data_IF_180510567614
#
_entry.id   IF_180510567614
#
_cell.length_a   1.000
_cell.length_b   1.000
_cell.length_c   1.000
_cell.angle_alpha   90.00
_cell.angle_beta   90.00
_cell.angle_gamma   90.00
#
_symmetry.space_group_name_H-M   'P 1'
#
loop_
_entity.id
_entity.type
_entity.pdbx_description
1 polymer ?
#
# COMPACT_ATOMS: atom_id res chain seq x y z
N UNK A 1 9.04 29.74 -20.39
CA UNK A 1 8.95 29.13 -19.42
C UNK A 1 10.12 28.41 -19.19
N UNK A 2 10.78 28.55 -18.30
CA UNK A 2 12.15 28.19 -17.50
C UNK A 2 11.50 26.90 -17.30
N UNK A 3 12.18 25.36 -17.87
CA UNK A 3 11.71 24.31 -17.09
C UNK A 3 11.54 24.46 -15.57
N UNK A 4 10.92 24.00 -14.55
CA UNK A 4 10.87 23.96 -13.72
C UNK A 4 12.38 22.48 -13.42
N UNK A 5 13.19 22.57 -12.12
CA UNK A 5 14.46 21.18 -12.04
C UNK A 5 14.08 20.43 -11.60
N UNK A 6 14.23 18.93 -10.78
CA UNK A 6 13.48 18.23 -9.82
C UNK A 6 15.17 17.04 -10.15
N UNK A 7 15.68 17.13 -8.45
CA UNK A 7 16.56 16.14 -8.31
C UNK A 7 16.00 15.00 -7.55
N UNK A 8 15.96 13.80 -7.96
CA UNK A 8 15.26 12.75 -7.64
C UNK A 8 16.44 11.51 -7.18
N UNK A 9 15.79 10.67 -6.25
CA UNK A 9 16.56 9.00 -5.87
C UNK A 9 16.09 8.60 -6.96
N UNK A 10 16.71 7.73 -7.77
CA UNK A 10 16.22 6.86 -8.55
C UNK A 10 17.39 5.51 -8.10
N UNK A 11 16.84 4.52 -7.66
CA UNK A 11 16.81 2.63 -7.41
C UNK A 11 16.59 1.75 -8.05
N UNK A 12 15.80 2.16 -9.52
CA UNK A 12 15.92 1.40 -10.33
C UNK A 12 14.76 0.25 -10.05
N UNK A 13 14.06 1.05 -8.62
CA UNK A 13 12.79 -0.19 -8.41
C UNK A 13 11.13 0.69 -8.56
N UNK A 14 10.50 0.21 -8.25
CA UNK A 14 9.29 0.42 -9.04
C UNK A 14 8.61 2.15 -8.76
N UNK A 15 8.55 2.15 -7.26
CA UNK A 15 8.42 3.36 -6.83
C UNK A 15 9.22 4.90 -7.54
N UNK A 16 10.54 4.64 -7.11
CA UNK A 16 11.35 5.98 -7.98
C UNK A 16 11.30 5.67 -9.86
N UNK A 17 11.28 4.46 -10.02
CA UNK A 17 10.72 4.58 -11.66
C UNK A 17 9.45 5.40 -12.15
N UNK A 18 8.24 4.67 -11.08
CA UNK A 18 7.08 5.55 -11.37
C UNK A 18 7.11 6.96 -11.16
N UNK A 19 7.94 7.63 -9.23
CA UNK A 19 8.33 8.82 -9.55
C UNK A 19 9.13 10.07 -10.83
N UNK A 20 9.69 8.67 -11.15
CA UNK A 20 10.57 9.91 -12.73
C UNK A 20 9.82 9.99 -13.82
N UNK A 21 8.81 9.13 -14.11
CA UNK A 21 7.71 8.97 -15.05
C UNK A 21 7.01 10.06 -14.91
N UNK A 22 6.28 10.26 -13.41
CA UNK A 22 5.65 11.23 -12.73
C UNK A 22 6.02 12.66 -13.24
N UNK A 23 7.17 12.97 -12.71
CA UNK A 23 8.08 14.14 -12.91
C UNK A 23 8.19 14.55 -14.33
N UNK A 24 8.79 13.53 -15.55
CA UNK A 24 8.67 13.82 -16.58
C UNK A 24 7.45 13.83 -17.15
N UNK A 25 6.55 13.66 -17.30
CA UNK A 25 4.90 14.27 -17.22
C UNK A 25 4.84 15.35 -16.86
N UNK A 26 5.00 16.04 -15.60
CA UNK A 26 4.75 17.10 -15.01
C UNK A 26 5.60 18.26 -16.13
N UNK A 27 6.66 18.01 -16.51
CA UNK A 27 7.95 18.58 -17.77
C UNK A 27 8.48 19.15 -16.91
N UNK A 28 9.03 18.39 -16.17
CA UNK A 28 10.48 18.83 -15.32
C UNK A 28 11.97 18.69 -15.80
N UNK A 29 12.40 18.84 -15.66
CA UNK A 29 14.30 18.54 -16.05
C UNK A 29 14.61 17.73 -14.81
N UNK A 30 14.69 16.28 -14.76
CA UNK A 30 15.26 15.70 -14.28
C UNK A 30 16.74 15.15 -14.00
N UNK A 31 17.18 15.38 -12.98
CA UNK A 31 18.49 14.62 -12.19
C UNK A 31 18.36 13.57 -11.31
N UNK A 32 18.47 12.46 -12.21
CA UNK A 32 18.46 11.07 -11.08
C UNK A 32 19.72 10.95 -10.39
N UNK A 33 19.60 10.66 -9.01
CA UNK A 33 21.08 10.10 -8.72
C UNK A 33 20.88 9.05 -7.52
N UNK A 34 21.84 7.59 -8.49
CA UNK A 34 21.81 6.25 -7.86
C UNK A 34 22.55 6.09 -7.25
N UNK A 35 22.37 5.65 -5.53
CA UNK A 35 23.18 5.61 -4.87
C UNK A 35 23.81 4.17 -4.73
N UNK A 36 25.05 4.06 -4.77
CA UNK A 36 25.61 2.83 -4.72
C UNK A 36 26.56 2.69 -3.19
N UNK A 37 25.83 2.16 -2.10
CA UNK A 37 26.45 2.16 -0.55
C UNK A 37 26.49 0.46 -0.14
N UNK A 38 27.06 -0.09 -1.17
CA UNK A 38 27.43 -1.51 -1.33
C UNK A 38 26.40 -2.44 -0.67
N UNK A 39 24.86 -1.95 -1.19
CA UNK A 39 23.98 -3.30 -1.57
C UNK A 39 24.16 -4.37 -2.46
N UNK A 40 23.45 -5.56 -1.82
CA UNK A 40 24.21 -6.91 -1.95
C UNK A 40 24.16 -7.09 -3.31
N UNK A 41 22.95 -6.64 -4.57
CA UNK A 41 22.89 -6.37 -5.79
C UNK A 41 22.81 -5.12 -6.25
N UNK A 42 23.85 -5.74 -7.32
CA UNK A 42 23.89 -3.97 -8.31
C UNK A 42 22.87 -4.49 -9.68
N UNK A 43 21.87 -5.43 -9.73
CA UNK A 43 20.84 -5.14 -10.39
C UNK A 43 19.83 -4.00 -10.70
N UNK A 44 19.57 -3.47 -9.63
CA UNK A 44 19.22 -2.77 -9.11
C UNK A 44 19.47 -1.12 -10.10
N UNK A 45 20.62 -0.90 -10.05
CA UNK A 45 21.38 0.46 -10.43
C UNK A 45 21.71 0.26 -11.90
N UNK A 46 21.70 -1.52 -12.29
CA UNK A 46 21.04 -1.74 -14.26
C UNK A 46 20.42 -1.41 -14.84
N UNK A 47 18.91 -1.63 -14.00
CA UNK A 47 18.19 -1.29 -13.72
C UNK A 47 17.28 -0.08 -14.12
N UNK A 48 17.71 0.44 -13.21
CA UNK A 48 17.86 2.19 -13.48
C UNK A 48 18.78 2.72 -14.65
N UNK A 49 19.39 2.41 -14.87
CA UNK A 49 20.10 2.77 -16.06
C UNK A 49 19.90 2.42 -17.15
N UNK A 50 18.73 1.09 -17.50
CA UNK A 50 18.07 0.43 -18.97
C UNK A 50 16.91 1.57 -18.50
N UNK A 51 16.32 1.39 -17.94
CA UNK A 51 14.76 3.10 -17.72
C UNK A 51 15.78 4.18 -18.13
N UNK A 52 16.49 4.80 -18.09
CA UNK A 52 16.90 6.05 -18.61
C UNK A 52 17.18 6.13 -20.17
N UNK A 53 18.11 4.56 -20.52
CA UNK A 53 18.45 4.48 -21.41
C UNK A 53 17.41 4.31 -22.96
N UNK A 54 16.02 3.78 -21.97
CA UNK A 54 14.76 3.77 -22.62
C UNK A 54 14.09 5.05 -22.91
N UNK A 55 14.21 5.66 -22.04
CA UNK A 55 13.56 7.01 -21.80
C UNK A 55 14.02 7.97 -22.87
N UNK A 56 15.66 7.85 -23.42
CA UNK A 56 16.20 8.57 -24.11
C UNK A 56 15.91 8.69 -25.56
N UNK A 57 15.73 7.32 -26.31
CA UNK A 57 15.38 6.70 -27.13
C UNK A 57 13.86 7.48 -27.49
N UNK A 58 13.26 7.45 -26.52
CA UNK A 58 11.62 7.96 -26.72
C UNK A 58 11.98 9.83 -26.73
N UNK A 59 13.16 9.77 -26.53
CA UNK A 59 13.17 11.87 -26.57
C UNK A 59 12.97 12.30 -25.40
N UNK A 60 12.68 11.68 -24.09
CA UNK A 60 13.12 12.08 -22.85
C UNK A 60 14.70 11.92 -22.19
N UNK A 61 15.01 13.28 -22.13
CA UNK A 61 16.49 13.53 -21.45
C UNK A 61 16.56 13.17 -20.16
N UNK A 62 17.52 12.45 -19.44
CA UNK A 62 17.15 12.48 -17.93
C UNK A 62 18.84 12.50 -17.47
N UNK A 63 19.33 13.72 -17.01
CA UNK A 63 20.72 13.36 -16.17
C UNK A 63 20.30 11.99 -15.63
N UNK A 64 21.45 11.04 -15.76
CA UNK A 64 21.70 10.03 -14.39
C UNK A 64 23.10 10.38 -13.99
N UNK A 65 23.80 9.93 -12.82
CA UNK A 65 24.43 9.97 -12.13
C UNK A 65 24.58 9.06 -10.92
N UNK A 66 25.69 8.42 -10.69
CA UNK A 66 25.73 6.86 -9.61
C UNK A 66 26.84 7.84 -8.91
N UNK A 67 26.62 7.68 -7.56
CA UNK A 67 27.41 7.92 -6.19
C UNK A 67 27.66 6.99 -5.22
N UNK A 68 29.06 6.84 -5.40
CA UNK A 68 29.41 5.95 -4.84
C UNK A 68 29.13 5.95 -3.26
N UNK A 69 28.67 5.51 -2.73
CA UNK A 69 29.00 6.08 -1.22
C UNK A 69 29.08 4.67 -0.05
N UNK A 70 29.85 3.45 -0.76
CA UNK A 70 30.17 2.39 0.09
C UNK A 70 31.45 2.80 1.44
N UNK A 71 32.15 3.66 0.91
CA UNK A 71 33.13 3.88 2.70
C UNK A 71 32.64 4.64 3.41
N UNK A 72 31.28 5.77 3.41
CA UNK A 72 30.50 6.06 4.35
C UNK A 72 29.64 4.90 5.26
N UNK A 73 29.06 3.94 4.36
CA UNK A 73 28.12 3.45 4.66
C UNK A 73 28.73 1.97 5.22
N UNK A 74 30.26 1.78 5.18
CA UNK A 74 31.17 0.94 5.69
C UNK A 74 30.68 0.98 7.25
N UNK A 75 30.68 2.71 7.52
CA UNK A 75 30.69 2.96 8.92
C UNK A 75 29.52 2.42 9.79
N UNK A 76 28.48 2.01 9.03
CA UNK A 76 27.25 1.55 9.91
C UNK A 76 27.45 0.18 9.95
N UNK A 77 27.54 -0.26 11.51
CA UNK A 77 27.24 -1.67 11.50
C UNK A 77 25.37 -2.72 11.38
N UNK A 78 25.45 -2.86 10.30
CA UNK A 78 24.10 -3.41 9.94
C UNK A 78 24.57 -4.72 9.39
N UNK A 79 23.61 -5.95 9.60
CA UNK A 79 23.90 -7.79 9.10
C UNK A 79 23.91 -7.25 7.64
N UNK A 80 23.28 -6.49 6.84
CA UNK A 80 23.06 -6.66 5.30
C UNK A 80 24.43 -6.37 4.94
N UNK A 81 25.29 -5.74 5.84
CA UNK A 81 26.61 -4.70 5.13
C UNK A 81 28.00 -5.46 5.10
N UNK A 82 27.71 -6.91 5.71
CA UNK A 82 28.72 -7.89 6.52
C UNK A 82 28.55 -9.08 6.88
N UNK A 83 27.20 -9.76 6.99
CA UNK A 83 27.09 -11.10 7.30
C UNK A 83 25.44 -11.37 6.78
N UNK A 84 25.41 -11.66 5.37
CA UNK A 84 24.26 -11.89 4.73
C UNK A 84 23.38 -12.68 5.67
N UNK A 85 22.49 -12.41 6.33
CA UNK A 85 21.20 -13.83 6.95
C UNK A 85 20.77 -13.72 5.45
N UNK A 86 19.83 -14.96 5.58
CA UNK A 86 18.48 -14.88 4.42
C UNK A 86 17.53 -14.00 4.80
N UNK A 87 17.02 -13.07 3.49
CA UNK A 87 16.26 -12.37 3.48
C UNK A 87 14.70 -12.96 4.28
N UNK A 88 13.84 -12.64 4.89
CA UNK A 88 12.37 -13.39 5.44
C UNK A 88 11.97 -13.47 4.43
N UNK A 89 11.14 -14.75 4.33
CA UNK A 89 10.22 -14.86 3.58
C UNK A 89 8.78 -14.47 4.51
N UNK A 90 7.44 -14.02 3.72
CA UNK A 90 6.41 -13.18 4.65
C UNK A 90 5.79 -11.89 4.31
N UNK A 91 5.23 -11.75 5.19
CA UNK A 91 4.17 -10.09 4.74
C UNK A 91 5.39 -9.04 5.08
N UNK A 92 5.21 -8.04 4.57
CA UNK A 92 6.37 -6.67 4.59
C UNK A 92 6.32 -6.05 6.13
N UNK A 93 5.00 -6.22 6.71
CA UNK A 93 4.85 -5.24 8.06
C UNK A 93 5.12 -6.42 9.27
N UNK A 94 5.82 -7.55 8.79
CA UNK A 94 6.25 -8.17 9.42
C UNK A 94 8.03 -7.78 10.53
N UNK A 95 8.09 -8.66 12.15
CA UNK A 95 8.87 -7.27 13.06
C UNK A 95 10.36 -8.19 12.16
N UNK A 96 10.06 -9.10 11.34
CA UNK A 96 11.29 -9.79 11.27
C UNK A 96 12.28 -8.98 9.93
N UNK A 97 11.39 -7.67 9.08
CA UNK A 97 11.68 -7.16 8.11
C UNK A 97 12.87 -6.14 8.64
N UNK A 98 12.72 -6.31 10.15
CA UNK A 98 13.69 -4.50 10.93
C UNK A 98 14.74 -5.21 11.08
N UNK A 99 15.26 -6.05 10.61
CA UNK A 99 17.06 -6.61 10.98
C UNK A 99 17.97 -6.37 10.04
N UNK A 100 16.46 -5.42 8.29
CA UNK A 100 17.48 -5.22 7.32
C UNK A 100 17.40 -3.71 7.02
N UNK A 101 17.55 -3.42 8.40
CA UNK A 101 17.55 -1.32 8.17
C UNK A 101 18.78 -0.94 8.30
N UNK A 102 19.08 0.00 7.25
CA UNK A 102 20.05 0.57 7.39
C UNK A 102 19.98 2.00 7.91
N UNK A 103 20.75 2.37 9.26
CA UNK A 103 20.25 3.53 10.03
C UNK A 103 20.38 4.65 9.19
N UNK A 104 19.40 5.51 9.22
CA UNK A 104 19.65 6.94 8.80
C UNK A 104 19.79 6.95 7.33
N UNK A 105 19.61 6.08 6.70
CA UNK A 105 19.85 6.00 5.41
C UNK A 105 19.05 7.14 4.33
N UNK A 106 17.80 7.66 4.96
CA UNK A 106 16.75 8.36 3.59
C UNK A 106 17.53 10.23 3.90
N UNK A 107 17.90 10.15 5.13
CA UNK A 107 18.74 11.66 5.68
C UNK A 107 19.96 11.44 4.92
N UNK A 108 20.64 10.45 4.54
CA UNK A 108 21.86 11.09 4.25
C UNK A 108 21.63 10.91 2.49
N UNK A 109 20.99 10.05 1.74
CA UNK A 109 20.41 10.37 0.68
C UNK A 109 19.80 12.02 0.11
N UNK A 110 18.76 12.20 1.22
CA UNK A 110 17.96 13.48 1.19
C UNK A 110 18.62 14.76 1.26
N UNK A 111 20.22 14.92 1.91
CA UNK A 111 21.09 15.49 2.11
C UNK A 111 21.88 15.67 0.47
N UNK A 112 22.51 14.52 0.41
CA UNK A 112 23.03 14.28 -1.16
C UNK A 112 21.94 15.23 -2.33
N UNK A 113 20.99 14.71 -2.37
CA UNK A 113 19.89 15.30 -3.05
C UNK A 113 19.86 16.72 -3.21
N UNK A 114 19.65 17.21 -1.88
CA UNK A 114 19.06 18.98 -1.57
C UNK A 114 20.06 19.87 -1.35
N UNK A 115 21.44 18.95 -2.17
CA UNK A 115 22.84 19.87 -2.01
C UNK A 115 23.07 19.89 -3.39
N UNK A 116 22.52 19.01 -4.25
CA UNK A 116 22.24 18.67 -5.85
C UNK A 116 21.46 19.78 -6.22
N UNK A 117 20.34 19.34 -5.94
CA UNK A 117 19.28 21.01 -6.49
C UNK A 117 19.49 22.26 -5.46
N UNK A 118 20.39 22.17 -4.84
CA UNK A 118 20.82 23.59 -4.47
C UNK A 118 21.97 24.30 -5.61
N UNK A 119 23.14 23.51 -5.90
CA UNK A 119 24.23 23.49 -7.32
C UNK A 119 23.16 23.67 -8.56
N UNK A 120 22.14 23.00 -8.67
CA UNK A 120 21.50 23.17 -9.75
C UNK A 120 20.57 24.48 -10.24
N UNK A 121 20.06 24.70 -8.69
CA UNK A 121 19.40 26.25 -8.68
C UNK A 121 20.30 27.25 -9.06
N UNK A 122 21.35 27.30 -8.26
CA UNK A 122 22.51 28.48 -8.71
C UNK A 122 22.97 28.57 -10.09
N UNK A 123 23.01 27.31 -10.75
CA UNK A 123 23.66 27.14 -11.98
C UNK A 123 22.27 27.53 -13.40
N UNK A 124 21.28 27.53 -12.76
CA UNK A 124 20.51 27.40 -14.02
C UNK A 124 19.47 29.06 -13.40
N UNK A 125 19.44 29.45 -12.28
CA UNK A 125 19.03 30.46 -11.85
C UNK A 125 16.77 30.02 -11.33
N UNK A 126 16.94 28.90 -11.77
CA UNK A 126 15.75 28.42 -11.28
C UNK A 126 15.17 27.06 -10.46
N UNK A 127 14.12 27.31 -9.68
CA UNK A 127 13.97 26.51 -8.96
C UNK A 127 13.90 25.30 -9.07
N UNK A 128 14.04 24.44 -7.89
CA UNK A 128 14.26 23.08 -7.87
C UNK A 128 13.59 22.26 -7.00
N UNK A 129 13.04 20.93 -7.04
CA UNK A 129 12.28 20.06 -6.32
C UNK A 129 13.47 19.13 -6.11
N UNK A 130 13.26 18.62 -4.63
CA UNK A 130 14.03 17.59 -3.88
C UNK A 130 13.12 16.14 -3.88
N UNK A 131 13.06 15.10 -4.92
CA UNK A 131 12.30 14.41 -4.70
C UNK A 131 12.42 12.94 -4.63
N UNK A 132 11.78 11.94 -3.61
CA UNK A 132 11.44 10.85 -3.40
C UNK A 132 10.79 9.78 -3.64
N UNK A 133 10.78 8.84 -3.79
CA UNK A 133 9.54 7.54 -3.87
C UNK A 133 9.20 7.37 -2.57
N UNK A 134 9.23 7.73 -1.46
CA UNK A 134 9.05 6.99 -0.07
C UNK A 134 7.28 7.68 -0.43
N UNK A 135 6.54 5.82 0.40
CA UNK A 135 5.00 6.27 0.72
C UNK A 135 4.57 5.51 1.33
N UNK A 136 2.84 5.55 1.71
CA UNK A 136 2.37 5.36 3.12
C UNK A 136 2.46 3.65 3.72
N UNK A 137 3.18 3.06 2.87
CA UNK A 137 3.09 1.29 3.22
C UNK A 137 4.68 1.56 3.87
N UNK A 138 5.32 2.48 3.91
CA UNK A 138 6.80 2.27 4.34
C UNK A 138 7.05 3.02 6.22
N UNK A 139 5.71 3.90 6.45
CA UNK A 139 5.54 4.29 7.29
C UNK A 139 5.51 3.77 9.09
N UNK A 140 4.96 2.53 8.75
CA UNK A 140 4.57 1.13 9.74
C UNK A 140 6.01 0.97 10.11
N UNK A 141 7.39 1.12 9.35
CA UNK A 141 8.35 -0.28 9.65
C UNK A 141 9.59 1.19 9.90
N UNK A 142 9.28 2.37 8.94
CA UNK A 142 10.71 2.95 8.76
C UNK A 142 10.37 4.47 9.33
N UNK A 143 10.74 5.10 10.27
CA UNK A 143 11.15 6.33 11.36
C UNK A 143 11.29 7.01 10.25
N UNK A 144 11.92 7.26 8.82
CA UNK A 144 12.46 7.74 8.31
C UNK A 144 11.89 7.49 6.77
N UNK A 145 10.81 7.35 6.66
CA UNK A 145 9.67 7.76 5.70
C UNK A 145 8.35 8.51 5.73
N UNK A 146 8.73 9.04 7.17
CA UNK A 146 7.28 9.73 7.53
C UNK A 146 7.35 11.23 7.37
N UNK A 147 5.89 11.62 7.64
CA UNK A 147 5.88 13.69 6.80
C UNK A 147 6.61 14.24 8.23
N UNK A 148 6.60 14.04 9.37
CA UNK A 148 6.89 14.71 10.84
C UNK A 148 8.36 14.77 10.21
N UNK A 149 9.26 13.44 9.58
CA UNK A 149 10.48 13.53 9.42
C UNK A 149 11.52 14.63 8.18
N UNK A 150 10.53 14.56 7.12
CA UNK A 150 10.58 15.09 6.11
C UNK A 150 10.39 16.72 5.97
N UNK A 151 9.31 17.16 7.14
CA UNK A 151 9.01 18.16 7.76
C UNK A 151 10.31 18.86 8.49
N UNK A 152 11.04 18.51 9.28
CA UNK A 152 11.75 18.74 10.18
C UNK A 152 13.27 18.41 9.24
N UNK A 153 13.91 17.69 8.48
CA UNK A 153 14.61 17.65 7.20
C UNK A 153 14.38 19.15 6.63
N UNK A 154 13.46 19.46 6.02
CA UNK A 154 13.03 20.31 5.11
C UNK A 154 13.51 21.76 5.62
N UNK A 155 13.52 21.64 7.62
CA UNK A 155 13.47 23.06 8.17
C UNK A 155 15.04 23.47 8.25
N UNK A 156 15.54 21.82 9.07
CA UNK A 156 17.11 21.98 9.20
C UNK A 156 17.97 22.26 7.96
N UNK A 157 17.67 21.67 6.42
CA UNK A 157 18.55 22.38 5.41
C UNK A 157 18.24 24.04 4.42
N UNK A 158 16.69 23.77 5.19
CA UNK A 158 16.58 26.02 4.79
C UNK A 158 17.35 26.93 5.50
N UNK A 159 17.14 26.70 7.03
CA UNK A 159 18.46 27.41 8.10
C UNK A 159 19.36 27.19 7.57
N UNK A 160 20.12 26.33 7.04
CA UNK A 160 21.58 25.48 7.25
C UNK A 160 22.39 26.08 5.83
N UNK A 161 21.67 25.75 4.79
CA UNK A 161 22.19 26.53 3.35
C UNK A 161 21.44 27.47 2.73
N UNK A 162 22.56 28.70 1.77
CA UNK A 162 21.93 30.13 1.23
C UNK A 162 21.39 29.47 0.23
N UNK A 163 20.50 30.14 -0.27
CA UNK A 163 19.54 29.99 -1.28
C UNK A 163 18.01 28.29 -1.38
N UNK A 164 18.92 28.51 -0.03
CA UNK A 164 16.99 27.50 0.05
C UNK A 164 15.88 27.69 -0.04
N UNK A 165 15.88 29.00 -0.10
CA UNK A 165 14.26 29.63 -0.77
C UNK A 165 13.58 29.27 -2.07
N UNK A 166 14.87 28.21 -3.01
CA UNK A 166 14.68 28.45 -4.14
C UNK A 166 14.25 26.62 -4.55
N UNK A 167 14.53 25.71 -3.15
CA UNK A 167 14.64 24.54 -2.85
C UNK A 167 13.05 24.31 -1.95
N UNK A 168 12.49 23.28 -2.63
CA UNK A 168 11.64 22.36 -1.68
C UNK A 168 11.41 20.86 -2.29
N UNK A 169 10.99 20.27 -1.33
CA UNK A 169 10.79 18.70 -1.13
C UNK A 169 9.53 18.30 -1.72
N UNK A 170 9.61 17.34 -3.03
CA UNK A 170 8.08 17.11 -3.48
C UNK A 170 8.26 15.52 -3.06
N UNK A 171 7.10 14.98 -2.34
CA UNK A 171 7.04 13.78 -1.76
C UNK A 171 5.36 13.28 -2.18
N UNK A 172 5.23 12.85 -4.25
CA UNK A 172 4.16 12.92 -4.15
C UNK A 172 2.83 11.75 -3.56
N UNK A 173 4.10 10.58 -3.18
CA UNK A 173 3.25 9.29 -2.83
C UNK A 173 3.37 8.93 -1.40
N UNK A 174 3.41 9.86 -0.03
CA UNK A 174 3.31 10.28 0.62
C UNK A 174 2.26 9.61 1.60
N UNK A 175 0.99 9.68 0.90
CA UNK A 175 -0.42 9.50 1.54
C UNK A 175 -0.38 7.81 0.65
N UNK A 176 -0.05 7.56 -0.50
CA UNK A 176 0.12 6.81 -1.49
C UNK A 176 0.28 4.87 -1.29
N UNK A 177 -0.48 4.16 -1.56
CA UNK A 177 -0.45 2.82 -1.43
C UNK A 177 0.56 2.56 -2.80
N UNK A 178 0.94 1.15 -3.13
CA UNK A 178 1.17 0.67 -4.08
C UNK A 178 0.71 0.89 -5.39
N UNK A 179 -0.76 0.62 -5.31
CA UNK A 179 -1.54 0.63 -6.35
C UNK A 179 -1.85 1.83 -6.56
N UNK A 180 -2.12 2.95 -5.48
CA UNK A 180 -1.79 4.47 -6.39
C UNK A 180 -0.77 5.00 -7.19
N UNK A 181 0.51 4.33 -6.64
CA UNK A 181 1.89 4.42 -7.48
C UNK A 181 2.30 4.40 -8.64
N UNK A 182 1.34 3.13 -9.02
CA UNK A 182 1.17 2.38 -10.56
C UNK A 182 0.42 3.13 -11.36
N UNK A 183 -1.01 3.27 -10.63
CA UNK A 183 -2.16 3.85 -11.38
C UNK A 183 -1.71 5.84 -12.08
N UNK A 184 -0.84 6.47 -10.95
CA UNK A 184 0.18 7.06 -11.19
C UNK A 184 1.30 7.60 -12.81
N UNK A 185 1.62 6.13 -12.45
CA UNK A 185 2.63 5.68 -13.27
C UNK A 185 1.83 5.15 -14.78
N UNK A 186 0.96 4.77 -14.81
CA UNK A 186 -0.11 4.53 -16.29
C UNK A 186 -0.62 5.44 -16.64
N UNK A 187 -0.96 6.67 -15.78
CA UNK A 187 -0.97 8.34 -16.12
C UNK A 187 -0.51 8.86 -16.70
N UNK A 188 1.04 9.07 -16.37
CA UNK A 188 2.40 9.37 -16.85
C UNK A 188 2.89 8.77 -18.08
N UNK A 189 3.15 7.35 -18.46
CA UNK A 189 3.34 6.68 -19.41
C UNK A 189 2.16 6.85 -20.11
N UNK A 190 1.02 6.61 -19.81
CA UNK A 190 -0.17 7.30 -20.81
C UNK A 190 0.58 8.64 -21.74
N UNK A 191 0.68 9.61 -20.85
CA UNK A 191 0.68 11.42 -21.39
C UNK A 191 2.30 11.48 -22.19
N UNK A 192 3.00 10.42 -21.88
CA UNK A 192 4.34 10.08 -21.95
C UNK A 192 4.81 9.93 -23.54
N UNK A 193 3.46 8.99 -24.18
CA UNK A 193 3.69 8.19 -25.40
C UNK A 193 4.22 6.81 -24.97
N UNK A 194 4.83 6.48 -23.66
CA UNK A 194 5.71 5.43 -23.25
C UNK A 194 4.68 3.94 -23.37
N UNK A 195 5.55 2.60 -23.56
CA UNK A 195 4.76 1.14 -23.11
C UNK A 195 5.18 1.21 -21.72
N UNK A 196 4.39 0.70 -21.29
CA UNK A 196 3.80 0.26 -19.79
C UNK A 196 4.72 -1.22 -19.59
N UNK A 197 4.43 -2.09 -20.39
CA UNK A 197 5.34 -3.21 -20.09
C UNK A 197 7.00 -3.24 -20.14
N UNK A 198 7.15 -2.64 -21.05
CA UNK A 198 8.97 -2.21 -21.53
C UNK A 198 9.00 -0.99 -20.46
N UNK A 199 8.10 -0.07 -19.45
CA UNK A 199 9.11 0.79 -18.71
C UNK A 199 8.94 -1.04 -17.00
N UNK A 200 8.28 -0.92 -17.01
CA UNK A 200 8.09 -1.88 -15.69
C UNK A 200 8.66 -2.99 -16.04
N UNK A 201 9.09 -3.69 -17.01
CA UNK A 201 10.29 -5.15 -16.91
C UNK A 201 11.58 -4.24 -16.73
N UNK A 202 11.50 -3.01 -17.05
CA UNK A 202 13.32 -2.30 -16.54
C UNK A 202 13.23 -2.44 -15.05
N UNK A 203 12.18 -2.57 -13.99
CA UNK A 203 12.19 -2.35 -12.83
C UNK A 203 12.30 -4.29 -11.82
N UNK A 204 12.92 -3.71 -10.47
CA UNK A 204 13.27 -4.66 -9.58
C UNK A 204 13.25 -3.97 -8.29
N UNK A 205 11.82 -5.21 -7.87
CA UNK A 205 11.44 -4.72 -6.32
C UNK A 205 12.06 -5.85 -5.61
N UNK A 206 12.75 -6.79 -5.40
CA UNK A 206 13.09 -8.29 -5.26
C UNK A 206 14.59 -7.82 -4.33
N UNK A 207 14.12 -8.00 -2.77
CA UNK A 207 15.74 -8.24 -2.24
C UNK A 207 16.78 -9.53 -2.21
N UNK A 208 16.03 -9.93 -3.08
CA UNK A 208 16.61 -11.37 -3.22
C UNK A 208 16.09 -12.14 -4.10
N UNK A 209 16.78 -11.30 -5.72
CA UNK A 209 16.35 -11.93 -6.71
C UNK A 209 17.29 -13.66 -6.99
N UNK A 210 17.17 -14.29 -7.67
CA UNK A 210 17.80 -15.45 -7.90
C UNK A 210 19.21 -15.04 -8.89
N UNK A 211 19.87 -15.76 -9.05
CA UNK A 211 21.40 -15.38 -10.00
C UNK A 211 21.16 -14.89 -11.32
N UNK A 212 20.12 -15.07 -12.16
CA UNK A 212 19.55 -14.54 -13.19
C UNK A 212 18.87 -13.31 -12.94
N UNK A 213 18.39 -12.52 -11.75
CA UNK A 213 17.85 -11.31 -11.83
C UNK A 213 16.26 -11.64 -11.66
N UNK A 214 15.80 -12.75 -11.68
CA UNK A 214 14.54 -13.25 -11.42
C UNK A 214 14.13 -13.13 -10.35
N UNK A 215 12.91 -12.50 -9.32
CA UNK A 215 12.07 -12.60 -8.22
C UNK A 215 11.29 -14.20 -7.74
N UNK A 216 11.42 -14.07 -6.73
CA UNK A 216 11.34 -15.46 -6.46
C UNK A 216 9.35 -15.29 -5.96
N UNK A 217 8.80 -13.65 -6.03
CA UNK A 217 7.40 -13.90 -5.90
C UNK A 217 6.85 -14.39 -4.50
N UNK A 218 8.01 -14.47 -3.40
CA UNK A 218 7.71 -14.95 -2.06
C UNK A 218 8.32 -13.96 -0.84
N UNK A 219 9.10 -13.20 -1.22
CA UNK A 219 9.70 -11.70 -0.45
C UNK A 219 8.54 -10.85 -0.09
N UNK A 220 8.22 -10.00 1.27
CA UNK A 220 7.47 -8.90 1.50
C UNK A 220 6.82 -8.18 0.28
N UNK A 221 8.31 -7.42 -0.01
CA UNK A 221 8.14 -6.11 -1.29
C UNK A 221 8.09 -7.06 -2.67
N UNK A 222 8.04 -8.57 -2.88
CA UNK A 222 7.35 -9.40 -3.89
C UNK A 222 6.06 -9.55 -3.83
N UNK A 223 5.67 -9.58 -2.47
CA UNK A 223 4.14 -10.07 -2.73
C UNK A 223 2.71 -8.30 -2.56
N UNK A 224 3.61 -7.15 -2.26
CA UNK A 224 3.39 -6.43 -2.22
C UNK A 224 3.29 -5.72 -3.26
N UNK A 225 3.90 -6.26 -4.32
CA UNK A 225 4.25 -5.54 -5.81
C UNK A 225 3.24 -6.05 -6.99
N UNK A 226 3.77 -8.00 -6.23
CA UNK A 226 2.10 -8.84 -7.01
C UNK A 226 0.95 -8.36 -6.86
N UNK A 227 0.74 -7.69 -5.61
CA UNK A 227 -0.64 -7.58 -5.24
C UNK A 227 -1.38 -6.03 -6.05
N UNK A 228 -0.14 -4.85 -5.87
CA UNK A 228 -0.38 -3.56 -6.61
C UNK A 228 -0.68 -4.36 -8.05
N UNK A 229 0.25 -4.77 -8.82
CA UNK A 229 -0.27 -5.28 -10.06
C UNK A 229 -1.60 -5.49 -10.49
N UNK A 230 -2.00 -6.99 -9.55
CA UNK A 230 -3.16 -7.46 -9.61
C UNK A 230 -5.00 -6.39 -9.47
N UNK A 231 -4.36 -5.30 -8.85
CA UNK A 231 -5.10 -4.44 -7.94
C UNK A 231 -5.58 -3.68 -9.56
N UNK A 232 -4.76 -3.37 -10.09
CA UNK A 232 -4.82 -2.36 -11.38
C UNK A 232 -5.40 -3.28 -12.49
N UNK A 233 -5.30 -4.33 -12.69
CA UNK A 233 -6.04 -5.52 -13.62
C UNK A 233 -4.83 -6.01 -14.37
N UNK A 234 -3.44 -5.67 -14.42
CA UNK A 234 -2.59 -6.00 -14.94
C UNK A 234 -1.63 -7.17 -14.54
N UNK A 235 -0.61 -8.05 -15.04
CA UNK A 235 0.04 -8.96 -14.82
C UNK A 235 1.85 -8.27 -14.63
N UNK A 236 2.42 -8.51 -14.03
CA UNK A 236 3.75 -7.75 -13.98
C UNK A 236 4.29 -7.85 -14.93
N UNK A 237 4.69 -7.29 -15.09
CA UNK A 237 5.62 -7.21 -16.52
C UNK A 237 7.12 -8.41 -16.00
N UNK A 238 7.61 -8.00 -15.15
CA UNK A 238 8.90 -8.69 -14.30
C UNK A 238 8.76 -10.26 -14.42
N UNK A 239 10.61 -10.77 -14.30
CA UNK A 239 10.27 -12.38 -15.04
C UNK A 239 10.27 -12.76 -13.55
N UNK A 240 9.62 -13.58 -12.82
CA UNK A 240 9.81 -14.27 -11.87
C UNK A 240 9.91 -15.81 -11.91
N UNK A 241 10.19 -16.65 -10.99
CA UNK A 241 10.98 -17.97 -11.13
C UNK A 241 9.80 -18.73 -11.31
N UNK A 242 8.64 -18.64 -10.68
CA UNK A 242 7.73 -19.35 -11.49
C UNK A 242 6.51 -18.16 -12.26
N UNK A 243 5.79 -18.79 -12.67
CA UNK A 243 4.56 -18.53 -13.63
C UNK A 243 3.94 -17.32 -12.59
N UNK A 244 3.31 -16.54 -13.32
CA UNK A 244 2.44 -15.49 -12.70
C UNK A 244 1.26 -16.03 -11.95
N UNK A 245 0.36 -16.92 -12.69
CA UNK A 245 -0.48 -17.34 -12.01
C UNK A 245 -0.23 -17.81 -10.68
N UNK A 246 0.90 -18.52 -10.50
CA UNK A 246 1.43 -19.24 -9.53
C UNK A 246 1.69 -18.24 -8.33
N UNK A 247 2.89 -17.45 -8.44
CA UNK A 247 3.14 -16.50 -7.65
C UNK A 247 1.74 -15.63 -7.05
N UNK A 248 1.16 -15.16 -8.23
CA UNK A 248 -0.39 -14.37 -7.56
C UNK A 248 -1.17 -15.27 -6.40
N UNK A 249 -0.97 -16.52 -6.39
CA UNK A 249 -1.72 -17.32 -6.05
C UNK A 249 -1.01 -17.32 -4.66
N UNK A 250 0.30 -17.22 -4.36
CA UNK A 250 0.75 -17.29 -3.24
C UNK A 250 0.81 -15.94 -2.52
N UNK A 251 0.91 -14.78 -2.92
CA UNK A 251 0.73 -13.53 -2.74
C UNK A 251 -0.66 -13.04 -2.17
N UNK A 252 -1.60 -13.82 -2.50
CA UNK A 252 -3.34 -13.83 -2.42
C UNK A 252 -3.26 -14.58 -1.14
N UNK A 253 -2.57 -15.42 -0.72
CA UNK A 253 -2.53 -16.52 0.21
C UNK A 253 -1.79 -15.96 1.83
N UNK A 254 -0.65 -14.82 0.87
CA UNK A 254 0.19 -14.20 1.84
C UNK A 254 -0.50 -13.31 2.75
N UNK A 255 -1.39 -12.62 1.89
CA UNK A 255 -1.72 -11.26 2.36
C UNK A 255 -3.20 -11.85 3.50
N UNK A 256 -3.75 -12.83 2.83
CA UNK A 256 -5.00 -13.49 3.72
C UNK A 256 -4.70 -13.94 4.84
N UNK A 257 -3.23 -14.67 5.35
CA UNK A 257 -3.09 -15.17 6.37
C UNK A 257 -2.39 -13.91 6.94
N UNK A 258 -1.93 -12.63 6.86
CA UNK A 258 -1.39 -11.89 7.72
C UNK A 258 -2.49 -11.35 7.81
N UNK A 259 -3.82 -10.88 7.07
CA UNK A 259 -5.04 -10.23 7.39
C UNK A 259 -5.84 -11.16 8.59
N UNK A 260 -5.91 -12.53 8.97
CA UNK A 260 -6.07 -13.11 9.18
C UNK A 260 -5.58 -12.97 10.69
N UNK A 261 -4.28 -13.30 10.66
CA UNK A 261 -3.33 -12.78 12.08
C UNK A 261 -3.23 -11.51 12.77
N UNK A 262 -3.92 -10.81 11.82
CA UNK A 262 -4.37 -9.13 12.41
C UNK A 262 -5.80 -9.37 13.06
N UNK A 263 -6.78 -10.11 12.62
CA UNK A 263 -8.12 -10.20 13.26
C UNK A 263 -7.72 -10.87 14.00
N UNK A 264 -7.03 -12.15 14.26
CA UNK A 264 -7.01 -12.71 15.68
C UNK A 264 -6.76 -11.96 16.98
N UNK A 265 -5.64 -10.86 16.23
CA UNK A 265 -5.01 -9.83 17.32
C UNK A 265 -5.87 -8.89 17.79
N UNK A 266 -6.42 -8.20 17.30
CA UNK A 266 -7.71 -6.96 16.85
C UNK A 266 -8.82 -7.69 17.38
N UNK A 267 -9.35 -8.50 17.35
CA UNK A 267 -10.81 -8.62 17.21
C UNK A 267 -10.80 -9.58 18.62
N UNK A 268 -12.17 -9.54 19.85
CA UNK A 268 -12.53 -10.52 20.55
C UNK A 268 -12.75 -12.02 20.33
N UNK A 269 -12.59 -13.02 20.67
CA UNK A 269 -12.99 -14.00 20.45
C UNK A 269 -14.41 -14.58 19.91
N UNK A 270 -15.47 -14.09 20.05
CA UNK A 270 -16.36 -14.17 19.77
C UNK A 270 -16.76 -13.44 18.46
N UNK A 271 -16.30 -12.27 18.54
CA UNK A 271 -16.11 -11.64 17.21
C UNK A 271 -15.43 -12.10 15.98
N UNK A 272 -14.14 -12.88 16.14
CA UNK A 272 -13.42 -13.80 15.52
C UNK A 272 -13.93 -14.54 15.49
N UNK A 273 -14.60 -15.41 16.19
CA UNK A 273 -15.72 -16.87 15.79
C UNK A 273 -16.49 -16.56 14.43
N UNK A 274 -17.36 -15.44 14.68
CA UNK A 274 -18.56 -15.11 14.14
C UNK A 274 -18.16 -14.67 12.75
N UNK A 275 -17.13 -13.71 12.61
CA UNK A 275 -16.62 -12.98 11.39
C UNK A 275 -15.79 -14.21 10.59
N UNK A 276 -15.09 -14.78 11.23
CA UNK A 276 -13.84 -15.11 10.20
C UNK A 276 -14.36 -16.91 10.29
N UNK A 277 -14.90 -17.12 11.20
CA UNK A 277 -15.02 -18.91 10.91
C UNK A 277 -16.98 -19.10 10.94
N UNK A 278 -17.40 -18.00 10.60
CA UNK A 278 -18.84 -18.22 10.06
C UNK A 278 -19.33 -18.47 11.45
N UNK A 279 -20.03 -18.78 12.58
CA UNK A 279 -20.05 -18.60 13.97
C UNK A 279 -21.13 -18.12 13.84
N UNK A 280 -21.94 -18.21 14.82
CA UNK A 280 -23.28 -17.80 15.49
C UNK A 280 -23.62 -17.51 16.56
N UNK A 281 -23.92 -16.00 17.67
CA UNK A 281 -23.68 -15.83 18.62
C UNK A 281 -24.99 -15.97 19.24
N UNK A 282 -25.45 -16.52 20.45
CA UNK A 282 -26.36 -16.92 21.32
C UNK A 282 -27.69 -16.33 20.80
N UNK A 283 -28.66 -16.16 20.87
CA UNK A 283 -29.43 -15.47 20.72
C UNK A 283 -30.33 -15.19 22.24
N UNK A 284 -30.62 -13.00 21.90
CA UNK A 284 -30.34 -12.90 23.09
C UNK A 284 -29.14 -12.22 24.18
N UNK A 285 -28.33 -12.30 23.75
CA UNK A 285 -27.37 -12.31 24.37
C UNK A 285 -25.98 -11.38 23.51
N UNK A 286 -26.38 -10.85 21.90
CA UNK A 286 -25.67 -10.08 21.78
C UNK A 286 -25.79 -8.29 21.99
N UNK A 287 -24.48 -7.61 21.78
CA UNK A 287 -24.70 -6.46 22.91
C UNK A 287 -25.48 -5.47 21.91
N UNK A 288 -26.30 -5.57 20.54
CA UNK A 288 -26.57 -4.76 20.15
C UNK A 288 -28.39 -5.25 19.52
N UNK A 289 -28.74 -6.48 19.91
CA UNK A 289 -29.62 -7.00 19.64
C UNK A 289 -31.40 -6.15 20.08
N UNK A 290 -31.13 -5.73 21.62
CA UNK A 290 -31.88 -4.62 22.15
C UNK A 290 -31.64 -3.07 22.05
N UNK A 291 -30.95 -3.09 21.44
CA UNK A 291 -30.56 -1.11 20.77
C UNK A 291 -30.95 -0.86 20.02
N UNK A 292 -31.58 0.57 20.29
CA UNK A 292 -32.54 1.72 20.11
C UNK A 292 -31.74 3.35 19.69
N UNK A 293 -30.50 2.98 20.12
CA UNK A 293 -30.20 4.85 19.88
C UNK A 293 -30.10 4.84 18.32
N UNK A 294 -30.07 6.06 18.29
CA UNK A 294 -29.81 6.70 17.01
C UNK A 294 -28.26 6.44 15.99
N UNK A 295 -28.28 6.32 14.81
CA UNK A 295 -26.64 5.74 14.74
C UNK A 295 -26.80 4.53 13.33
N UNK A 296 -25.34 4.20 13.53
CA UNK A 296 -25.04 3.37 12.14
C UNK A 296 -24.10 2.29 12.93
N UNK A 297 -24.34 1.27 11.92
CA UNK A 297 -23.93 -0.46 12.23
C UNK A 297 -22.63 -0.28 10.97
N UNK A 298 -21.14 -0.54 11.35
CA UNK A 298 -20.38 -0.86 10.78
C UNK A 298 -19.44 -1.99 11.02
N UNK A 299 -19.24 -2.90 9.53
CA UNK A 299 -18.42 -3.61 10.05
C UNK A 299 -17.53 -3.83 10.94
N UNK A 300 -17.40 -4.62 11.68
CA UNK A 300 -16.33 -4.61 13.10
C UNK A 300 -15.00 -4.85 12.27
N UNK A 301 -14.67 -5.62 11.16
CA UNK A 301 -13.62 -6.51 10.48
C UNK A 301 -12.85 -5.26 9.61
N UNK A 302 -13.54 -4.10 8.94
CA UNK A 302 -12.67 -3.39 7.76
C UNK A 302 -13.96 -1.80 7.92
N UNK A 303 -14.55 -1.24 9.37
CA UNK A 303 -15.60 -0.34 10.07
C UNK A 303 -16.41 0.19 8.51
N UNK A 304 -16.67 -0.76 7.39
CA UNK A 304 -17.25 -0.75 6.22
C UNK A 304 -18.94 -0.39 7.06
N UNK A 305 -19.86 0.46 6.40
CA UNK A 305 -21.08 0.81 6.69
C UNK A 305 -21.75 -0.01 6.48
N UNK A 306 -22.40 -0.83 6.94
CA UNK A 306 -23.57 -1.81 6.89
C UNK A 306 -25.16 -1.45 6.73
N UNK A 307 -25.35 -1.14 7.79
CA UNK A 307 -26.44 -0.54 8.54
C UNK A 307 -27.12 0.51 8.93
N UNK A 308 -27.97 1.23 9.44
CA UNK A 308 -28.37 2.39 10.28
C UNK A 308 -29.48 1.72 11.04
N UNK A 309 -29.72 2.62 12.00
CA UNK A 309 -30.70 2.73 13.10
C UNK A 309 -32.07 2.74 12.67
N UNK A 310 -32.83 3.81 11.90
CA UNK A 310 -33.62 3.71 10.89
C UNK A 310 -34.09 1.90 10.05
N UNK A 311 -32.99 0.77 9.62
CA UNK A 311 -33.41 0.21 9.14
C UNK A 311 -33.27 -1.05 9.98
N UNK A 312 -33.44 -0.84 11.33
CA UNK A 312 -33.41 -1.55 12.37
C UNK A 312 -34.88 -1.86 12.89
N UNK A 313 -35.53 -3.44 13.25
CA UNK A 313 -36.95 -3.39 14.03
C UNK A 313 -36.45 -4.41 14.65
N UNK A 314 -37.45 -4.48 15.60
CA UNK A 314 -37.83 -5.78 16.63
C UNK A 314 -38.68 -6.59 16.09
N UNK A 315 -37.86 -7.99 15.54
CA UNK A 315 -38.26 -9.33 14.81
C UNK A 315 -38.40 -10.40 15.95
N UNK A 316 -38.23 -10.33 17.28
CA UNK A 316 -37.99 -10.83 18.07
C UNK A 316 -37.21 -12.26 17.49
N UNK A 317 -36.46 -11.90 17.04
CA UNK A 317 -35.61 -13.28 17.04
C UNK A 317 -34.66 -13.50 17.85
N UNK A 318 -33.94 -12.60 18.45
CA UNK A 318 -32.99 -12.56 19.85
C UNK A 318 -31.43 -11.81 18.86
N UNK A 319 -31.68 -11.50 18.25
CA UNK A 319 -30.68 -10.59 17.13
C UNK A 319 -31.15 -9.86 16.63
N UNK A 320 -29.74 -8.72 16.37
CA UNK A 320 -30.25 -7.38 15.47
C UNK A 320 -31.11 -7.91 13.61
N UNK A 321 -31.84 -6.77 14.17
CA UNK A 321 -32.96 -7.37 12.44
C UNK A 321 -33.08 -6.55 11.92
N UNK A 322 -32.37 -6.24 10.51
CA UNK A 322 -32.91 -4.63 9.43
C UNK A 322 -33.77 -5.43 8.47
N UNK A 323 -34.36 -4.75 8.12
CA UNK A 323 -35.19 -4.97 6.97
C UNK A 323 -34.77 -4.87 5.55
N UNK A 324 -34.10 -3.85 5.63
CA UNK A 324 -32.78 -3.21 4.20
C UNK A 324 -31.08 -3.30 4.74
N UNK A 325 -30.78 -3.31 3.82
CA UNK A 325 -29.32 -2.83 3.90
C UNK A 325 -28.61 -1.24 3.16
N UNK A 326 -27.57 -0.81 4.03
CA UNK A 326 -27.21 0.90 3.17
C UNK A 326 -27.24 0.42 1.84
N UNK A 327 -27.05 1.20 0.93
CA UNK A 327 -27.61 1.13 -0.44
C UNK A 327 -25.81 1.33 -0.61
N UNK A 328 -24.81 1.48 0.27
CA UNK A 328 -23.36 1.40 -0.44
C UNK A 328 -22.68 -0.03 0.31
N UNK A 329 -23.54 -0.75 1.01
CA UNK A 329 -23.11 -1.74 1.57
C UNK A 329 -22.74 -3.15 0.74
N UNK A 330 -23.38 -3.05 -0.15
CA UNK A 330 -22.99 -3.95 -1.30
C UNK A 330 -23.20 -5.77 -0.82
N UNK A 331 -23.84 -6.09 0.33
CA UNK A 331 -23.60 -7.18 1.26
C UNK A 331 -23.71 -8.44 0.48
N UNK A 332 -22.73 -9.21 0.38
CA UNK A 332 -22.49 -10.29 -0.30
C UNK A 332 -23.43 -11.57 -0.05
N UNK A 333 -24.30 -12.66 -0.92
CA UNK A 333 -25.23 -13.18 -0.60
C UNK A 333 -24.92 -14.45 -0.91
N UNK A 334 -24.80 -15.73 0.16
CA UNK A 334 -24.53 -16.62 -0.15
C UNK A 334 -25.12 -18.13 0.02
N UNK A 335 -25.10 -19.20 -0.77
CA UNK A 335 -26.35 -20.10 -0.34
C UNK A 335 -25.48 -21.21 0.24
N UNK A 336 -26.40 -21.12 2.24
CA UNK A 336 -26.10 -22.17 2.63
C UNK A 336 -27.02 -23.08 3.03
N UNK A 337 -26.22 -24.14 3.06
CA UNK A 337 -26.63 -25.48 2.96
C UNK A 337 -26.12 -26.45 4.12
N UNK A 338 -25.90 -25.67 5.37
CA UNK A 338 -25.12 -26.38 6.58
C UNK A 338 -26.09 -26.95 7.55
N UNK A 339 -26.08 -27.20 8.61
CA UNK A 339 -27.24 -28.10 9.76
C UNK A 339 -28.03 -28.19 8.72
N UNK A 340 -28.44 -28.89 7.13
CA UNK A 340 -29.48 -29.54 6.80
C UNK A 340 -30.60 -28.83 6.22
N UNK A 341 -30.01 -26.60 6.64
CA UNK A 341 -31.19 -26.16 6.20
C UNK A 341 -31.01 -25.18 4.75
N UNK A 342 -31.76 -24.78 4.08
CA UNK A 342 -31.08 -23.67 2.77
C UNK A 342 -31.53 -22.95 3.55
N UNK A 343 -30.68 -21.70 3.69
CA UNK A 343 -30.21 -19.96 3.83
C UNK A 343 -29.50 -19.19 3.11
N UNK A 344 -29.73 -17.64 3.16
CA UNK A 344 -28.81 -16.97 2.43
C UNK A 344 -27.67 -17.07 3.65
N UNK A 345 -26.65 -17.02 3.40
CA UNK A 345 -25.35 -16.31 4.28
C UNK A 345 -25.23 -15.03 3.83
N UNK A 346 -25.15 -13.96 4.85
CA UNK A 346 -24.59 -12.50 4.05
C UNK A 346 -23.16 -12.29 4.68
N UNK A 347 -22.44 -11.75 3.82
CA UNK A 347 -20.95 -11.12 4.28
C UNK A 347 -21.11 -10.15 3.60
N UNK A 348 -19.86 -9.31 4.77
CA UNK A 348 -18.89 -8.32 4.15
C UNK A 348 -18.15 -8.48 2.52
N UNK A 349 -18.68 -7.80 1.69
CA UNK A 349 -18.19 -7.84 0.34
C UNK A 349 -16.46 -7.27 0.64
N UNK A 350 -16.19 -6.07 1.23
CA UNK A 350 -14.99 -5.81 1.51
C UNK A 350 -13.83 -6.39 2.32
N UNK A 351 -14.46 -7.49 3.26
CA UNK A 351 -13.73 -8.05 3.71
C UNK A 351 -13.61 -9.61 4.22
N UNK A 352 -15.05 -10.05 3.40
CA UNK A 352 -15.49 -11.34 3.72
C UNK A 352 -16.01 -11.95 4.88
N UNK A 353 -16.15 -10.72 5.96
CA UNK A 353 -16.47 -11.15 7.19
C UNK A 353 -17.82 -11.70 7.14
N UNK A 354 -18.32 -12.68 7.89
CA UNK A 354 -19.53 -13.24 8.07
C UNK A 354 -20.41 -11.94 8.79
N UNK A 355 -21.68 -12.07 8.61
CA UNK A 355 -22.47 -11.00 9.13
C UNK A 355 -23.50 -11.71 9.86
N UNK A 356 -23.67 -12.56 8.90
CA UNK A 356 -25.33 -13.53 9.46
C UNK A 356 -25.86 -13.98 8.02
N UNK A 357 -27.65 -14.09 9.07
CA UNK A 357 -28.19 -14.57 7.27
C UNK A 357 -29.42 -13.42 6.86
N UNK A 358 -29.83 -13.55 5.86
CA UNK A 358 -31.39 -13.36 5.43
C UNK A 358 -32.20 -14.31 5.06
N UNK A 359 -33.63 -13.53 5.37
CA UNK A 359 -35.11 -14.81 5.39
C UNK A 359 -35.79 -13.86 5.35
N UNK A 360 -37.08 -14.52 3.88
CA UNK A 360 -37.61 -13.83 3.74
C UNK A 360 -39.37 -13.53 3.93
N UNK A 361 -38.53 -13.32 5.89
CA UNK A 361 -39.84 -13.31 6.95
C UNK A 361 -39.76 -12.02 7.41
N UNK A 362 -39.51 -10.75 6.84
CA UNK A 362 -39.04 -9.41 7.68
C UNK A 362 -40.43 -8.22 7.00
N UNK A 363 -40.53 -7.45 7.25
CA UNK A 363 -42.00 -6.25 7.06
C UNK A 363 -41.57 -6.34 5.63
N UNK A 364 -43.16 -6.44 5.23
CA UNK A 364 -43.26 -6.60 4.15
C UNK A 364 -43.12 -4.78 3.05
N UNK A 365 -43.69 -3.83 3.74
CA UNK A 365 -43.87 -2.51 3.52
C UNK A 365 -42.32 -2.06 2.88
N UNK A 366 -40.82 -2.73 3.65
CA UNK A 366 -39.54 -2.83 2.95
C UNK A 366 -38.88 -3.81 2.05
N UNK A 367 -39.86 -4.40 1.48
CA UNK A 367 -39.26 -5.67 0.65
C UNK A 367 -39.76 -6.95 1.11
N UNK A 368 -40.20 -6.99 2.92
CA UNK A 368 -40.53 -8.35 3.16
C UNK A 368 -38.96 -9.39 3.37
N UNK A 369 -37.73 -8.57 3.73
CA UNK A 369 -36.45 -9.24 3.99
C UNK A 369 -36.32 -9.27 5.27
N UNK A 370 -35.43 -10.30 6.35
CA UNK A 370 -35.04 -9.72 7.52
C UNK A 370 -33.88 -9.86 7.55
N UNK A 371 -32.97 -9.08 7.67
CA UNK A 371 -31.89 -9.07 8.10
C UNK A 371 -31.03 -9.69 9.50
N UNK A 372 -30.98 -10.76 9.45
CA UNK A 372 -30.70 -11.65 11.08
C UNK A 372 -28.87 -11.56 11.11
N UNK A 373 -28.63 -10.22 11.96
CA UNK A 373 -27.16 -10.37 12.04
C UNK A 373 -26.57 -10.43 13.25
N UNK A 374 -25.28 -10.37 13.32
CA UNK A 374 -24.74 -10.96 14.80
C UNK A 374 -24.02 -9.52 15.26
N UNK A 375 -24.50 -9.06 16.22
CA UNK A 375 -24.08 -8.33 16.99
C UNK A 375 -22.44 -8.20 16.96
N UNK A 376 -22.21 -9.50 17.29
CA UNK A 376 -20.44 -9.31 17.01
C UNK A 376 -19.67 -8.71 15.39
N UNK A 377 -20.49 -9.29 14.47
CA UNK A 377 -20.14 -8.42 13.42
C UNK A 377 -20.15 -7.14 13.37
N UNK A 378 -21.05 -6.54 14.00
CA UNK A 378 -21.17 -5.00 14.15
C UNK A 378 -20.05 -4.21 14.75
N UNK A 379 -20.19 -2.86 14.81
CA UNK A 379 -19.79 -2.00 15.59
C UNK A 379 -20.72 -0.91 15.32
N UNK A 380 -21.02 -0.20 16.71
CA UNK A 380 -21.98 0.50 16.23
C UNK A 380 -21.67 1.97 16.75
N UNK A 381 -21.93 3.31 15.80
CA UNK A 381 -21.84 4.74 16.08
C UNK A 381 -23.03 5.55 16.44
N UNK A 382 -22.75 6.01 17.87
CA UNK A 382 -24.21 6.65 17.78
C UNK A 382 -24.02 7.96 17.32
N UNK A 383 -24.95 8.27 16.60
CA UNK A 383 -25.49 10.16 16.79
C UNK A 383 -25.34 10.50 17.04
N UNK A 384 -24.07 11.56 17.68
CA UNK A 384 -24.04 12.84 18.25
C UNK A 384 -25.25 13.78 18.24
N UNK A 385 -26.67 13.88 19.20
CA UNK A 385 -27.06 14.95 19.15
C UNK A 385 -26.29 16.41 19.04
N UNK A 386 -26.20 17.38 17.92
CA UNK A 386 -25.80 18.78 17.72
C UNK A 386 -26.76 19.58 18.54
#
# INVERSE_FOLDING_TARGET
MNKKNAVMALSGGMDSSSLLLHLLHLGYNVTCLSFDYGQKHHVELERAKSLVEYLSQHGYEVEHKFVDLKSAFSLFESDLLVNGGDVPEGHYEEDSMKATVVPNRNAIFASLLYGTALSLSEKTGSSSVVALGVHSGDHAIYPDCRPEFYNALDHAFAIGNWGSDSISFYLPYLESDKAGILRDAETAIGALELNFEEVFSRTITSYSPDPDGRSSGKTGSDVERILAFHSIGREDPIDYVDRWEVVLQAALATERTHKETEYKERLTAIQFHVTRESGTERAFTGEYYDEKRAGDYFCICCDKLLFTSSMKFDSGCGWPSFHTEHHDAGILRIEDRTHGMLRIEVRCDACDAHLGHVFPDGPKQYGGERYCINSASLKFDEEEDQ
#
